data_IF_645281396769
#
_entry.id   IF_645281396769
#
_cell.length_a   1.000
_cell.length_b   1.000
_cell.length_c   1.000
_cell.angle_alpha   90.00
_cell.angle_beta   90.00
_cell.angle_gamma   90.00
#
_symmetry.space_group_name_H-M   'P 1'
#
loop_
_entity.id
_entity.type
_entity.pdbx_description
1 polymer ?
#
# COMPACT_ATOMS: atom_id res chain seq x y z
N UNK A 1 -49.73 -90.61 -0.39
CA UNK A 1 -50.46 -90.95 -1.06
C UNK A 1 -50.25 -89.26 -1.84
N UNK A 2 -49.12 -89.45 -2.81
CA UNK A 2 -48.60 -88.46 -3.88
C UNK A 2 -48.23 -86.59 -3.76
N UNK A 3 -47.51 -86.64 -3.74
CA UNK A 3 -46.73 -85.41 -3.93
C UNK A 3 -46.68 -84.54 -5.48
N UNK A 4 -46.86 -83.57 -5.61
CA UNK A 4 -45.89 -82.97 -6.28
C UNK A 4 -45.21 -81.58 -5.99
N UNK A 5 -43.86 -81.40 -6.25
CA UNK A 5 -43.17 -80.21 -6.31
C UNK A 5 -43.74 -78.99 -7.22
N UNK A 6 -43.43 -77.56 -6.92
CA UNK A 6 -43.65 -76.71 -7.89
C UNK A 6 -42.35 -76.23 -7.57
N UNK A 7 -41.29 -75.60 -8.38
CA UNK A 7 -39.96 -74.90 -8.37
C UNK A 7 -40.50 -73.24 -8.65
N UNK A 8 -40.21 -72.44 -7.96
CA UNK A 8 -40.30 -70.88 -8.12
C UNK A 8 -38.55 -70.55 -8.25
N UNK A 9 -38.38 -70.58 -9.12
CA UNK A 9 -36.89 -69.47 -9.30
C UNK A 9 -36.95 -68.11 -9.35
N UNK A 10 -36.49 -67.48 -8.40
CA UNK A 10 -36.34 -66.29 -8.05
C UNK A 10 -35.04 -65.88 -8.66
N UNK A 11 -35.09 -65.11 -9.45
CA UNK A 11 -33.76 -64.26 -10.29
C UNK A 11 -33.59 -63.21 -9.64
N UNK A 12 -32.32 -62.97 -8.87
CA UNK A 12 -31.71 -62.24 -8.22
C UNK A 12 -31.26 -61.17 -9.58
N UNK A 13 -31.55 -60.02 -10.02
CA UNK A 13 -30.81 -59.13 -10.74
C UNK A 13 -29.87 -58.17 -9.68
N UNK A 14 -28.24 -58.25 -10.50
CA UNK A 14 -27.13 -57.92 -10.00
C UNK A 14 -27.73 -56.18 -9.82
N UNK A 15 -27.89 -55.36 -8.28
CA UNK A 15 -27.93 -54.31 -8.55
C UNK A 15 -25.74 -53.87 -8.21
N UNK A 16 -25.19 -53.75 -9.49
CA UNK A 16 -24.07 -53.27 -9.01
C UNK A 16 -23.45 -52.51 -10.09
N UNK A 17 -24.81 -51.60 -10.66
CA UNK A 17 -24.32 -50.52 -11.51
C UNK A 17 -24.51 -49.36 -11.48
N UNK A 18 -24.84 -48.71 -9.85
CA UNK A 18 -25.69 -47.12 -9.83
C UNK A 18 -24.41 -46.59 -8.53
N UNK A 19 -23.22 -47.39 -7.88
CA UNK A 19 -22.45 -46.82 -6.97
C UNK A 19 -21.26 -46.34 -7.42
N UNK A 20 -20.63 -46.21 -9.08
CA UNK A 20 -19.80 -45.82 -9.49
C UNK A 20 -20.20 -44.72 -10.01
N UNK A 21 -21.07 -44.23 -10.52
CA UNK A 21 -21.34 -43.32 -10.77
C UNK A 21 -21.46 -41.88 -9.86
N UNK A 22 -21.86 -41.96 -8.59
CA UNK A 22 -21.89 -40.56 -7.73
C UNK A 22 -20.74 -40.30 -6.88
N UNK A 23 -19.23 -41.16 -7.45
CA UNK A 23 -17.79 -40.78 -6.69
C UNK A 23 -16.95 -40.28 -7.35
N UNK A 24 -17.63 -40.22 -8.73
CA UNK A 24 -17.12 -38.85 -9.55
C UNK A 24 -16.93 -37.61 -10.05
N UNK A 25 -18.42 -37.21 -8.75
CA UNK A 25 -18.87 -35.35 -9.02
C UNK A 25 -17.93 -35.03 -7.67
N UNK A 26 -17.31 -35.50 -6.54
CA UNK A 26 -17.14 -34.84 -5.55
C UNK A 26 -15.59 -34.63 -5.54
N UNK A 27 -15.03 -34.44 -6.64
CA UNK A 27 -13.41 -33.92 -7.03
C UNK A 27 -12.63 -33.12 -7.44
N UNK A 28 -14.01 -31.92 -7.25
CA UNK A 28 -13.57 -30.68 -7.56
C UNK A 28 -12.00 -30.43 -6.71
N UNK A 29 -10.80 -30.26 -7.62
CA UNK A 29 -9.14 -29.82 -6.54
C UNK A 29 -9.80 -28.60 -6.20
N UNK A 30 -10.07 -28.90 -4.57
CA UNK A 30 -9.70 -27.41 -3.75
C UNK A 30 -8.54 -27.02 -4.14
N UNK A 31 -8.33 -26.03 -5.01
CA UNK A 31 -7.38 -25.15 -5.16
C UNK A 31 -6.57 -24.76 -3.84
N UNK A 32 -5.95 -25.38 -3.24
CA UNK A 32 -5.27 -24.65 -1.87
C UNK A 32 -4.72 -23.33 -2.04
N UNK A 33 -5.29 -21.93 -1.48
CA UNK A 33 -5.22 -20.87 -1.50
C UNK A 33 -3.79 -20.78 -1.69
N UNK A 34 -2.86 -19.67 -2.20
CA UNK A 34 -1.71 -19.78 -2.64
C UNK A 34 -1.58 -19.04 -1.36
N UNK A 35 -0.50 -19.48 -0.53
CA UNK A 35 0.01 -18.12 0.86
C UNK A 35 1.21 -17.32 -0.09
N UNK A 36 0.42 -16.21 0.25
CA UNK A 36 1.11 -14.77 0.06
C UNK A 36 1.15 -13.71 1.32
N UNK A 37 2.70 -13.39 1.35
CA UNK A 37 3.34 -12.25 2.73
C UNK A 37 3.13 -11.23 1.83
N UNK A 38 2.55 -10.44 2.88
CA UNK A 38 2.92 -8.84 1.66
C UNK A 38 2.79 -7.79 2.94
N UNK A 39 3.91 -7.31 2.95
CA UNK A 39 4.40 -6.06 4.17
C UNK A 39 3.83 -4.40 3.68
N UNK A 40 3.46 -3.85 4.92
CA UNK A 40 3.72 -2.63 4.36
C UNK A 40 4.39 -1.84 5.57
N UNK A 41 4.90 -0.58 5.48
CA UNK A 41 6.11 0.34 5.75
C UNK A 41 5.83 0.81 6.57
N UNK A 42 4.56 1.55 6.81
CA UNK A 42 3.62 3.06 7.64
C UNK A 42 2.53 2.50 8.11
N UNK A 43 2.01 2.92 9.31
CA UNK A 43 0.76 3.58 9.85
C UNK A 43 -0.15 4.87 8.98
N UNK A 44 -0.15 4.62 7.98
CA UNK A 44 -0.71 5.51 7.24
C UNK A 44 -1.98 5.76 6.30
N UNK A 45 -2.62 6.74 6.04
CA UNK A 45 -3.92 6.46 4.91
C UNK A 45 -3.40 5.83 3.61
N UNK A 46 -2.47 6.54 3.05
CA UNK A 46 -2.07 5.96 1.97
C UNK A 46 -1.50 4.65 1.85
N UNK A 47 -1.71 3.80 3.52
CA UNK A 47 -1.49 2.30 2.98
C UNK A 47 -3.10 1.25 2.92
N UNK A 48 -3.53 2.17 2.99
CA UNK A 48 -5.27 1.64 3.20
C UNK A 48 -5.94 0.99 1.61
N UNK A 49 -5.30 1.15 1.09
CA UNK A 49 -5.96 0.09 -0.02
C UNK A 49 -5.57 -1.58 0.05
N UNK A 50 -4.09 -1.85 0.79
CA UNK A 50 -4.43 -3.38 1.22
C UNK A 50 -4.84 -3.65 2.31
N UNK A 51 -5.31 -3.27 3.11
CA UNK A 51 -5.99 -2.79 4.20
C UNK A 51 -7.59 -3.66 4.00
N UNK A 52 -7.86 -2.25 3.14
CA UNK A 52 -9.66 -2.81 2.50
C UNK A 52 -9.17 -4.22 1.58
N UNK A 53 -8.29 -4.34 1.04
CA UNK A 53 -8.15 -5.49 0.02
C UNK A 53 -8.30 -6.74 0.91
N UNK A 54 -7.32 -6.52 2.28
CA UNK A 54 -7.67 -7.62 3.33
C UNK A 54 -8.91 -7.84 4.33
N UNK A 55 -9.70 -6.92 4.56
CA UNK A 55 -10.64 -6.54 5.54
C UNK A 55 -11.92 -6.85 4.43
N UNK A 56 -11.64 -6.50 3.41
CA UNK A 56 -12.84 -6.56 2.11
C UNK A 56 -12.76 -8.26 1.75
N UNK A 57 -12.21 -8.74 2.26
CA UNK A 57 -11.87 -10.44 1.70
C UNK A 57 -11.84 -10.32 0.22
N UNK A 58 -11.34 -9.49 -0.29
CA UNK A 58 -10.75 -9.63 -2.11
C UNK A 58 -9.46 -10.22 -2.21
N UNK A 59 -8.81 -10.76 -1.16
CA UNK A 59 -7.35 -11.22 -1.33
C UNK A 59 -8.26 -13.03 -1.21
N UNK A 60 -8.75 -13.37 -0.31
CA UNK A 60 -9.39 -14.46 -0.07
C UNK A 60 -10.48 -15.23 -1.75
N UNK A 61 -10.82 -14.02 -1.81
CA UNK A 61 -11.83 -13.89 -3.38
C UNK A 61 -11.10 -14.32 -4.63
N UNK A 62 -10.01 -13.84 -4.44
CA UNK A 62 -9.03 -13.94 -5.59
C UNK A 62 -7.96 -15.06 -5.06
N UNK A 63 -7.82 -16.05 -4.39
CA UNK A 63 -7.19 -17.14 -4.05
C UNK A 63 -6.03 -16.62 -3.49
N UNK A 64 -6.49 -16.20 -2.37
CA UNK A 64 -5.41 -15.85 -1.83
C UNK A 64 -5.51 -16.56 0.15
N UNK A 65 -4.71 -16.63 0.33
CA UNK A 65 -4.27 -16.73 2.41
C UNK A 65 -3.40 -16.00 2.40
N UNK A 66 -3.34 -14.48 3.00
CA UNK A 66 -2.70 -13.78 2.87
C UNK A 66 -1.90 -13.44 4.11
N UNK A 67 -1.08 -13.35 4.60
CA UNK A 67 -0.32 -12.42 5.81
C UNK A 67 0.42 -10.87 5.41
N UNK A 68 -0.60 -10.26 6.52
CA UNK A 68 -0.38 -8.95 6.03
C UNK A 68 0.52 -8.49 7.03
N UNK A 69 1.77 -8.06 6.71
CA UNK A 69 2.58 -7.60 7.77
C UNK A 69 3.07 -6.51 8.02
N UNK A 70 2.87 -5.28 9.25
CA UNK A 70 3.90 -4.35 9.47
C UNK A 70 5.20 -4.48 9.84
N UNK A 71 5.89 -3.79 9.04
CA UNK A 71 7.04 -3.60 9.11
C UNK A 71 7.97 -2.27 8.76
N UNK A 72 8.94 -1.78 9.55
CA UNK A 72 9.69 -0.65 9.11
C UNK A 72 10.45 -0.93 8.35
N UNK A 73 10.96 -2.13 7.76
CA UNK A 73 11.94 -2.88 7.41
C UNK A 73 11.03 -3.52 5.90
N UNK A 74 10.19 -3.03 5.34
CA UNK A 74 9.03 -3.31 4.07
C UNK A 74 10.46 -3.66 2.77
N UNK A 75 11.17 -2.68 2.58
CA UNK A 75 11.74 -2.84 1.02
C UNK A 75 13.06 -3.89 1.90
N UNK A 76 13.28 -3.53 2.99
CA UNK A 76 14.27 -4.84 2.72
C UNK A 76 14.00 -6.86 3.20
N UNK A 77 13.17 -6.60 3.32
CA UNK A 77 11.78 -8.05 3.52
C UNK A 77 11.86 -8.77 2.18
N UNK A 78 11.35 -7.29 1.41
CA UNK A 78 10.77 -7.70 -0.08
C UNK A 78 12.05 -7.62 -0.72
N UNK A 79 13.22 -7.52 -0.68
CA UNK A 79 14.31 -7.56 -1.86
C UNK A 79 15.14 -8.74 -1.12
N UNK A 80 14.97 -8.99 0.65
CA UNK A 80 15.19 -10.27 0.39
C UNK A 80 14.51 -11.78 0.11
N UNK A 81 13.37 -11.17 -0.35
CA UNK A 81 12.45 -12.02 -0.98
C UNK A 81 11.75 -12.98 0.59
N UNK A 82 11.40 -12.16 1.75
CA UNK A 82 10.95 -12.83 2.84
C UNK A 82 9.39 -12.57 2.80
N UNK A 83 9.26 -11.41 1.86
CA UNK A 83 7.58 -11.05 1.25
C UNK A 83 7.74 -10.95 -0.21
N UNK A 84 6.36 -11.15 -0.43
CA UNK A 84 6.12 -11.37 -2.12
C UNK A 84 6.02 -10.20 -2.44
N UNK A 85 5.15 -9.10 -2.09
CA UNK A 85 4.61 -8.08 -2.16
C UNK A 85 5.00 -6.71 -1.36
N UNK A 86 4.94 -5.44 -1.18
CA UNK A 86 4.77 -4.88 -0.32
C UNK A 86 4.32 -3.17 -0.75
N UNK A 87 3.48 -3.01 0.35
CA UNK A 87 2.70 -1.29 0.18
C UNK A 87 3.83 -0.44 0.81
N UNK A 88 4.45 0.93 0.23
CA UNK A 88 4.84 1.39 0.24
C UNK A 88 5.28 2.66 -0.63
N UNK A 89 6.35 3.26 0.10
CA UNK A 89 6.03 4.63 -0.83
C UNK A 89 7.68 4.59 -2.22
N UNK A 90 7.16 5.34 -3.28
CA UNK A 90 8.32 5.31 -4.16
C UNK A 90 9.89 5.56 -3.79
N UNK A 91 9.78 6.63 -2.76
CA UNK A 91 11.26 6.92 -2.40
C UNK A 91 11.78 6.25 -1.68
N UNK A 92 10.85 5.10 -1.22
CA UNK A 92 11.32 3.96 -0.04
C UNK A 92 12.00 3.14 -0.94
N UNK A 93 11.57 2.80 -2.36
CA UNK A 93 11.70 1.50 -3.11
C UNK A 93 12.81 2.24 -3.89
N UNK A 94 12.54 3.35 -4.53
CA UNK A 94 13.70 3.90 -5.33
C UNK A 94 15.30 3.71 -4.66
N UNK A 95 15.27 4.07 -3.62
CA UNK A 95 16.37 4.48 -2.55
C UNK A 95 17.21 2.52 -3.22
N UNK A 96 16.33 1.39 -2.83
CA UNK A 96 16.66 0.23 -2.93
C UNK A 96 17.05 0.22 -4.58
N UNK A 97 16.61 0.52 -5.55
CA UNK A 97 16.66 -0.08 -7.07
C UNK A 97 17.77 0.65 -7.07
N UNK A 98 18.35 1.93 -6.77
CA UNK A 98 19.65 2.74 -7.01
C UNK A 98 20.65 2.20 -6.45
N UNK A 99 20.76 1.47 -5.42
CA UNK A 99 21.72 1.22 -4.92
C UNK A 99 21.73 -0.67 -5.72
N UNK A 100 20.86 -1.51 -6.33
CA UNK A 100 21.15 -2.31 -7.23
C UNK A 100 19.93 -3.62 -6.78
N UNK A 101 18.98 -2.85 -6.12
CA UNK A 101 17.92 -3.92 -5.99
C UNK A 101 17.09 -4.08 -7.21
N UNK A 102 15.96 -5.19 -7.41
CA UNK A 102 15.05 -5.02 -8.29
C UNK A 102 13.59 -4.55 -7.85
N UNK A 103 13.04 -4.06 -6.86
CA UNK A 103 12.03 -3.71 -6.79
C UNK A 103 11.16 -2.88 -7.81
N UNK A 104 9.93 -2.84 -8.10
CA UNK A 104 9.29 -2.37 -9.05
C UNK A 104 7.73 -2.18 -8.76
N UNK A 105 7.80 -0.66 -8.68
CA UNK A 105 5.58 -0.37 -8.40
C UNK A 105 4.56 -0.55 -9.54
N UNK A 106 3.85 -1.31 -9.49
CA UNK A 106 2.80 -2.03 -10.23
C UNK A 106 1.56 -1.44 -10.08
N UNK A 107 1.44 -0.66 -9.21
CA UNK A 107 0.43 -0.20 -9.15
C UNK A 107 0.75 1.31 -8.34
N UNK A 108 0.08 2.61 -8.15
CA UNK A 108 0.15 3.85 -7.63
C UNK A 108 -0.56 4.57 -6.85
N UNK A 109 -0.80 5.00 -5.41
CA UNK A 109 -1.87 5.64 -4.72
C UNK A 109 -1.50 7.16 -5.31
N UNK A 110 -0.35 7.67 -4.82
CA UNK A 110 -0.40 8.98 -4.42
C UNK A 110 0.60 9.44 -5.86
N UNK A 111 -0.01 10.66 -6.88
CA UNK A 111 1.24 11.33 -7.50
C UNK A 111 2.09 12.28 -7.27
N UNK A 112 1.38 13.00 -6.21
CA UNK A 112 1.91 14.61 -5.68
C UNK A 112 2.59 14.68 -4.20
N UNK A 113 2.59 15.50 -3.79
CA UNK A 113 3.28 15.64 -2.09
C UNK A 113 2.04 16.22 -1.83
N UNK A 114 1.33 15.28 -0.85
CA UNK A 114 -0.02 16.00 -0.40
C UNK A 114 -0.03 16.35 1.42
N UNK A 115 1.88 16.10 1.92
CA UNK A 115 1.54 16.35 3.51
C UNK A 115 1.76 18.09 3.99
N UNK A 116 1.41 18.29 4.71
CA UNK A 116 1.69 19.56 6.00
C UNK A 116 2.78 19.42 6.68
N UNK A 117 3.73 20.58 6.33
CA UNK A 117 4.52 20.64 7.56
C UNK A 117 4.02 21.10 8.53
N UNK A 118 3.93 20.59 9.47
CA UNK A 118 3.14 21.19 10.88
C UNK A 118 4.22 21.64 12.16
N UNK A 119 3.71 22.70 12.40
CA UNK A 119 5.21 23.40 13.75
C UNK A 119 4.37 23.89 14.61
N UNK A 120 5.14 23.96 15.85
CA UNK A 120 4.37 24.22 16.88
C UNK A 120 4.00 25.89 17.11
N UNK A 121 3.10 26.51 17.66
CA UNK A 121 2.76 28.04 17.80
C UNK A 121 3.41 28.85 17.46
N UNK A 122 4.96 28.79 18.14
CA UNK A 122 5.78 29.94 18.11
C UNK A 122 6.46 29.87 16.60
N UNK A 123 6.76 28.62 16.24
CA UNK A 123 7.26 29.00 14.50
C UNK A 123 6.16 29.32 13.66
N UNK A 124 6.46 30.55 12.90
CA UNK A 124 5.56 31.60 11.57
C UNK A 124 6.27 31.23 10.49
N UNK A 125 7.01 31.15 9.86
CA UNK A 125 8.15 30.77 8.60
C UNK A 125 9.08 29.88 8.86
N UNK A 126 9.46 29.30 7.38
CA UNK A 126 10.17 28.53 6.62
C UNK A 126 11.44 28.93 8.04
N UNK A 127 11.63 29.71 7.65
CA UNK A 127 13.47 30.80 8.32
C UNK A 127 13.16 29.95 9.81
N UNK A 128 12.30 30.44 10.87
CA UNK A 128 12.18 30.20 12.27
C UNK A 128 12.60 28.38 12.22
N UNK A 129 12.65 27.20 11.57
CA UNK A 129 13.08 26.34 11.16
C UNK A 129 14.18 26.46 11.97
N UNK A 130 15.45 27.08 11.56
CA UNK A 130 16.51 27.14 12.00
C UNK A 130 17.11 26.94 12.97
N UNK A 131 17.87 25.93 13.59
CA UNK A 131 18.82 25.15 14.91
C UNK A 131 16.80 24.45 15.41
N UNK A 132 15.82 24.60 15.07
CA UNK A 132 14.75 23.31 15.37
C UNK A 132 14.85 21.71 14.93
N UNK A 133 14.29 21.50 16.08
CA UNK A 133 13.81 20.13 15.29
C UNK A 133 13.12 19.94 15.17
N UNK A 134 13.02 19.04 13.64
CA UNK A 134 12.30 18.47 12.53
C UNK A 134 11.80 16.60 13.19
N UNK A 135 11.14 16.16 13.36
CA UNK A 135 10.75 14.56 13.10
C UNK A 135 10.52 14.25 12.07
N UNK A 136 11.20 12.94 11.69
CA UNK A 136 11.17 12.04 10.26
C UNK A 136 10.90 10.65 10.87
N UNK A 137 10.15 9.72 10.66
CA UNK A 137 10.28 8.61 10.49
C UNK A 137 11.40 7.64 10.58
N UNK A 138 11.90 7.47 9.67
CA UNK A 138 13.70 7.05 9.82
C UNK A 138 14.06 8.12 8.79
N UNK A 139 15.93 7.60 8.69
CA UNK A 139 16.12 8.53 7.71
C UNK A 139 16.35 7.46 6.36
N UNK A 140 16.26 8.59 4.82
CA UNK A 140 16.00 7.22 4.08
C UNK A 140 14.26 7.36 3.46
N UNK A 141 13.78 7.34 4.67
CA UNK A 141 11.88 7.36 4.20
C UNK A 141 11.26 8.33 4.04
N UNK A 142 10.26 8.25 3.38
CA UNK A 142 9.46 9.48 2.50
C UNK A 142 9.46 10.58 3.63
N UNK A 143 9.15 10.64 4.64
CA UNK A 143 9.30 11.99 5.62
C UNK A 143 10.53 12.91 5.43
N UNK A 144 11.82 11.84 5.49
CA UNK A 144 13.13 12.05 5.69
C UNK A 144 13.61 13.08 4.25
N UNK A 145 13.22 11.91 3.26
CA UNK A 145 13.34 12.55 1.63
C UNK A 145 12.73 13.93 1.04
N UNK A 146 11.47 13.89 1.53
CA UNK A 146 10.43 15.05 1.40
C UNK A 146 10.95 16.51 1.97
N UNK A 147 11.43 16.27 3.24
CA UNK A 147 12.36 17.31 3.80
C UNK A 147 13.26 17.87 3.38
N UNK A 148 14.14 16.94 2.89
CA UNK A 148 15.49 17.71 2.23
C UNK A 148 15.37 18.23 0.72
N UNK A 149 14.37 17.71 0.10
CA UNK A 149 13.95 17.77 -0.83
C UNK A 149 13.05 19.21 -0.66
N UNK A 150 12.53 19.73 0.49
CA UNK A 150 11.47 21.14 0.38
C UNK A 150 12.47 22.33 1.01
N UNK A 151 13.31 21.94 1.40
CA UNK A 151 14.28 23.02 2.39
C UNK A 151 15.20 23.83 1.76
N UNK A 152 15.78 23.04 0.67
CA UNK A 152 16.34 24.62 -0.13
C UNK A 152 15.48 25.01 -1.33
N UNK A 153 14.04 25.11 -0.84
CA UNK A 153 13.26 25.91 -1.93
C UNK A 153 12.75 27.36 -1.06
N UNK A 154 13.76 27.16 0.55
CA UNK A 154 13.19 27.67 1.79
C UNK A 154 14.48 28.58 1.81
N UNK A 155 15.65 27.95 1.43
CA UNK A 155 16.86 28.82 1.59
C UNK A 155 17.33 27.98 2.98
N UNK A 156 16.74 27.18 3.57
CA UNK A 156 17.29 25.98 4.44
C UNK A 156 17.96 24.56 3.56
N UNK A 157 19.09 24.24 4.58
CA UNK A 157 19.57 22.72 4.38
C UNK A 157 19.20 22.24 5.58
N UNK A 158 19.95 21.06 5.42
CA UNK A 158 19.66 19.59 6.73
C UNK A 158 21.06 20.46 7.57
N UNK A 159 21.81 21.11 7.36
CA UNK A 159 22.67 21.54 8.59
C UNK A 159 21.99 22.69 9.39
N UNK A 160 20.37 23.44 8.65
CA UNK A 160 20.00 24.45 9.27
C UNK A 160 19.38 23.86 10.82
N UNK A 161 19.34 22.75 10.40
CA UNK A 161 17.73 21.59 11.20
C UNK A 161 17.90 20.45 11.93
N UNK A 162 18.31 19.94 13.32
CA UNK A 162 18.24 18.92 13.57
C UNK A 162 17.06 18.08 13.21
N UNK A 163 17.30 17.15 12.64
CA UNK A 163 16.45 16.02 11.74
C UNK A 163 16.63 14.90 13.13
N UNK A 164 15.38 14.75 13.47
CA UNK A 164 15.15 13.46 14.44
C UNK A 164 14.47 12.21 13.74
N UNK A 165 14.66 11.01 14.25
CA UNK A 165 14.24 10.00 14.16
C UNK A 165 12.82 9.51 15.48
N UNK A 166 11.55 9.63 15.01
CA UNK A 166 10.50 10.02 15.66
C UNK A 166 10.08 8.46 15.69
N UNK A 167 9.78 7.79 14.64
CA UNK A 167 8.96 6.93 14.30
C UNK A 167 7.36 7.40 13.03
N UNK A 168 6.73 6.43 13.05
CA UNK A 168 5.16 6.87 12.42
C UNK A 168 4.67 7.96 13.06
N UNK A 169 3.54 8.65 12.07
CA UNK A 169 3.03 9.85 11.79
C UNK A 169 2.32 9.90 13.42
N UNK A 170 1.60 9.06 14.34
CA UNK A 170 0.83 8.89 15.04
C UNK A 170 1.97 9.68 16.27
N UNK A 171 3.33 8.93 16.14
CA UNK A 171 4.45 8.50 17.09
C UNK A 171 4.99 10.49 17.29
N UNK A 172 5.14 10.81 15.78
CA UNK A 172 5.76 12.33 15.34
C UNK A 172 4.41 13.26 15.69
N UNK A 173 3.30 12.76 16.06
CA UNK A 173 2.26 13.93 16.31
C UNK A 173 2.40 14.08 17.79
N UNK A 174 2.54 12.69 18.41
CA UNK A 174 2.90 12.70 20.26
C UNK A 174 3.83 13.91 20.36
N UNK A 175 5.04 13.70 19.92
CA UNK A 175 6.40 14.22 19.88
C UNK A 175 6.19 15.98 19.94
N UNK A 176 5.52 16.46 18.92
CA UNK A 176 4.82 17.66 18.18
C UNK A 176 4.61 18.34 19.52
N UNK A 177 3.56 17.02 20.05
CA UNK A 177 2.35 18.46 20.99
C UNK A 177 3.21 18.97 22.45
N UNK A 178 3.80 17.36 22.54
CA UNK A 178 4.84 16.97 23.64
C UNK A 178 5.83 17.74 24.10
N UNK A 179 6.26 18.98 22.49
CA UNK A 179 7.32 19.56 22.51
C UNK A 179 8.87 18.99 22.17
N UNK A 180 8.66 17.77 22.09
CA UNK A 180 9.96 16.91 21.97
C UNK A 180 10.43 16.97 20.14
N UNK A 181 9.34 17.43 19.48
CA UNK A 181 10.37 17.98 18.19
C UNK A 181 9.47 19.07 17.98
N UNK A 182 9.98 20.57 17.10
CA UNK A 182 9.37 21.54 16.58
C UNK A 182 8.36 21.94 15.81
N UNK A 183 9.27 20.78 14.75
CA UNK A 183 8.20 20.92 13.71
C UNK A 183 8.14 19.41 12.98
N UNK A 184 7.14 18.80 11.79
CA UNK A 184 7.11 17.27 11.51
C UNK A 184 6.13 17.76 10.11
N UNK A 185 6.00 16.39 8.84
CA UNK A 185 5.47 16.41 8.23
C UNK A 185 4.48 15.64 8.50
N UNK A 186 3.43 15.89 8.58
CA UNK A 186 1.75 15.04 8.68
C UNK A 186 1.07 14.66 7.16
N UNK A 187 0.76 13.63 7.05
CA UNK A 187 -0.04 13.39 5.88
C UNK A 187 -1.39 13.39 6.22
N UNK A 188 -2.32 13.44 5.41
CA UNK A 188 -3.48 14.00 5.26
C UNK A 188 -4.59 12.49 6.12
N UNK A 189 -4.97 12.82 7.08
CA UNK A 189 -5.73 13.48 7.83
C UNK A 189 -4.83 14.09 8.97
N UNK A 190 -3.70 13.25 9.76
CA UNK A 190 -3.28 13.51 10.24
C UNK A 190 -3.17 14.68 11.29
N UNK A 191 -2.69 15.95 9.99
CA UNK A 191 -2.23 17.29 10.39
C UNK A 191 -3.60 17.89 10.96
N UNK A 192 -5.15 17.76 10.74
CA UNK A 192 -6.02 17.74 11.45
C UNK A 192 -5.90 17.92 12.68
N UNK A 193 -5.52 16.64 13.28
CA UNK A 193 -5.19 16.40 14.93
C UNK A 193 -4.23 16.71 15.34
N UNK A 194 -3.37 17.60 14.44
CA UNK A 194 -1.97 18.77 14.95
C UNK A 194 -3.08 20.03 15.22
N UNK A 195 -3.53 20.16 14.52
CA UNK A 195 -4.25 21.40 14.48
C UNK A 195 -5.07 21.41 16.10
N UNK A 196 -6.17 20.71 16.15
CA UNK A 196 -6.76 20.66 17.06
C UNK A 196 -5.58 21.16 18.26
N UNK A 197 -4.67 19.84 18.49
CA UNK A 197 -3.63 20.28 19.29
C UNK A 197 -2.94 21.97 19.35
N UNK A 198 -3.70 22.68 18.51
CA UNK A 198 -2.83 24.09 18.65
C UNK A 198 -1.58 24.02 17.51
N UNK A 199 -1.18 23.14 16.98
CA UNK A 199 -0.62 23.42 15.87
C UNK A 199 -1.02 24.11 14.83
N UNK A 200 0.04 24.40 14.15
CA UNK A 200 -0.35 25.26 12.82
C UNK A 200 0.74 24.66 11.59
N UNK A 201 -0.27 24.76 10.51
CA UNK A 201 0.46 24.38 9.12
C UNK A 201 1.16 25.29 8.46
N UNK A 202 2.25 25.39 8.77
CA UNK A 202 3.40 26.16 8.28
C UNK A 202 4.18 26.35 6.78
N UNK A 203 3.62 24.78 5.74
CA UNK A 203 3.50 24.51 4.81
C UNK A 203 2.94 23.73 4.71
N UNK A 204 1.56 23.80 3.43
CA UNK A 204 0.97 22.65 2.97
C UNK A 204 1.47 22.56 0.96
N UNK A 205 2.39 21.50 1.59
CA UNK A 205 3.25 20.77 0.01
C UNK A 205 2.16 20.30 -1.40
N UNK A 206 0.70 20.33 -0.74
CA UNK A 206 -0.44 19.94 -2.45
C UNK A 206 -0.56 21.75 -2.98
N UNK A 207 0.34 22.59 -2.51
CA UNK A 207 0.11 23.39 -2.84
C UNK A 207 1.24 24.19 -4.12
N UNK A 208 1.98 23.28 -3.76
CA UNK A 208 2.91 23.49 -4.48
C UNK A 208 3.24 22.32 -6.12
N UNK A 209 2.01 21.65 -6.09
CA UNK A 209 2.06 20.93 -7.25
C UNK A 209 3.21 20.35 -7.80
N UNK A 210 3.95 19.40 -6.60
CA UNK A 210 4.76 18.65 -6.84
C UNK A 210 4.14 17.71 -7.27
N UNK A 211 4.74 16.65 -8.75
CA UNK A 211 4.84 15.47 -8.89
C UNK A 211 5.82 14.27 -8.02
N UNK A 212 4.96 13.86 -7.50
CA UNK A 212 5.78 12.77 -6.54
C UNK A 212 4.97 11.70 -6.43
N UNK A 213 5.96 10.68 -7.18
CA UNK A 213 5.31 9.12 -6.60
C UNK A 213 5.23 8.64 -4.89
N UNK A 214 4.51 9.14 -4.23
CA UNK A 214 3.58 8.52 -3.07
C UNK A 214 4.00 7.12 -2.79
N UNK A 215 2.46 6.63 -1.80
CA UNK A 215 2.44 5.23 -1.92
C UNK A 215 1.90 4.27 -2.80
N UNK A 216 2.74 3.11 -3.20
CA UNK A 216 2.32 2.33 -4.21
C UNK A 216 2.39 0.36 -3.71
N UNK A 217 2.05 -0.10 -4.97
CA UNK A 217 1.75 -1.41 -4.29
C UNK A 217 3.01 -1.88 -4.93
N UNK A 218 4.00 -2.95 -4.46
CA UNK A 218 5.37 -2.67 -5.16
C UNK A 218 5.20 -4.36 -4.61
N UNK A 219 6.48 -4.36 -5.98
CA UNK A 219 7.04 -6.47 -6.22
C UNK A 219 8.84 -6.33 -6.98
N UNK A 220 8.85 -7.40 -6.86
CA UNK A 220 10.28 -7.24 -7.26
C UNK A 220 10.38 -7.90 -9.04
N UNK A 221 11.31 -7.38 -9.91
CA UNK A 221 11.26 -7.90 -10.94
C UNK A 221 11.16 -9.69 -11.20
N UNK A 222 11.80 -9.92 -10.19
CA UNK A 222 12.27 -11.54 -10.58
C UNK A 222 11.24 -12.42 -9.38
N UNK A 223 9.97 -11.50 -8.96
CA UNK A 223 8.71 -12.17 -8.49
C UNK A 223 7.82 -12.24 -9.87
N UNK A 224 7.95 -11.25 -10.29
CA UNK A 224 6.82 -10.93 -11.94
C UNK A 224 7.23 -11.65 -12.44
N UNK A 225 8.75 -12.03 -13.00
CA UNK A 225 9.03 -13.04 -13.77
C UNK A 225 8.96 -14.82 -13.49
N UNK A 226 8.83 -14.85 -12.52
CA UNK A 226 8.96 -16.04 -11.65
C UNK A 226 7.12 -16.78 -11.52
N UNK A 227 5.90 -15.34 -11.30
CA UNK A 227 4.92 -15.92 -10.53
C UNK A 227 3.94 -14.75 -11.60
N UNK A 228 4.59 -14.59 -12.60
CA UNK A 228 3.46 -13.38 -13.19
C UNK A 228 1.62 -13.53 -12.74
N UNK A 229 1.49 -14.79 -12.59
CA UNK A 229 -0.61 -15.15 -12.58
C UNK A 229 -0.95 -14.61 -11.24
N UNK A 230 0.18 -15.12 -10.51
CA UNK A 230 -0.09 -14.63 -8.98
C UNK A 230 0.11 -12.97 -8.39
N UNK A 231 1.08 -12.50 -8.77
CA UNK A 231 0.84 -11.05 -9.42
C UNK A 231 0.15 -10.68 -9.97
N UNK A 232 -0.84 -10.91 -11.03
CA UNK A 232 -2.17 -10.46 -11.74
C UNK A 232 -2.91 -10.50 -10.87
N UNK A 233 -3.15 -11.51 -10.21
CA UNK A 233 -4.35 -11.96 -9.43
C UNK A 233 -4.42 -10.98 -8.16
N UNK A 234 -3.31 -11.07 -7.64
CA UNK A 234 -3.33 -9.62 -6.41
C UNK A 234 -3.53 -8.90 -7.04
N UNK A 235 -3.25 -7.98 -8.02
CA UNK A 235 -3.46 -6.43 -8.27
C UNK A 235 -4.63 -6.94 -8.49
N UNK A 236 -5.22 -7.49 -9.48
CA UNK A 236 -7.10 -7.76 -9.59
C UNK A 236 -7.58 -6.77 -8.36
N UNK A 237 -7.38 -8.05 -7.38
CA UNK A 237 -7.47 -8.24 -6.05
C UNK A 237 -7.32 -6.30 -5.21
N UNK A 238 -6.10 -5.74 -5.46
CA UNK A 238 -6.30 -4.69 -5.10
C UNK A 238 -6.55 -3.49 -6.00
N UNK A 239 -6.81 -3.68 -7.64
CA UNK A 239 -7.95 -3.00 -8.09
C UNK A 239 -9.01 -3.01 -7.94
N UNK A 240 -10.31 -3.99 -7.09
CA UNK A 240 -11.03 -4.18 -6.51
C UNK A 240 -10.99 -3.50 -5.08
N UNK A 241 -10.31 -3.68 -4.33
CA UNK A 241 -9.90 -2.89 -3.29
C UNK A 241 -10.06 -1.17 -3.31
N UNK A 242 -9.78 -0.79 -4.05
CA UNK A 242 -9.43 0.58 -4.53
C UNK A 242 -11.35 1.10 -5.16
N UNK A 243 -11.69 0.05 -5.54
CA UNK A 243 -13.37 -0.11 -5.83
C UNK A 243 -13.87 0.51 -5.06
N UNK A 244 -13.95 -0.61 -3.79
CA UNK A 244 -14.31 -0.48 -2.26
C UNK A 244 -14.20 0.33 -1.60
N UNK A 245 -12.98 1.21 -1.58
CA UNK A 245 -12.38 2.56 -1.42
C UNK A 245 -13.48 3.31 -1.72
N UNK A 246 -13.88 3.55 -2.94
CA UNK A 246 -14.87 4.62 -3.80
C UNK A 246 -16.57 4.44 -3.16
N UNK A 247 -16.53 3.28 -3.20
CA UNK A 247 -17.75 2.88 -3.29
C UNK A 247 -18.36 2.15 -1.43
N UNK A 248 -17.54 1.60 -0.96
CA UNK A 248 -17.81 1.28 0.21
C UNK A 248 -17.63 1.74 1.40
N UNK A 249 -17.77 2.28 2.48
CA UNK A 249 -17.44 3.37 3.14
C UNK A 249 -17.60 2.49 4.54
N UNK A 250 -18.44 1.34 4.66
CA UNK A 250 -18.47 0.73 6.00
C UNK A 250 -17.09 -0.12 5.76
N UNK A 251 -17.29 -1.21 4.97
CA UNK A 251 -15.73 -1.99 4.86
C UNK A 251 -14.01 -1.48 5.06
N UNK A 252 -14.25 0.21 4.66
CA UNK A 252 -13.18 0.69 4.20
C UNK A 252 -12.59 1.01 5.60
N UNK A 253 -14.09 2.05 6.70
CA UNK A 253 -13.79 2.24 7.76
C UNK A 253 -13.50 1.30 8.96
N UNK A 254 -13.92 0.02 8.68
CA UNK A 254 -13.42 -1.02 9.39
C UNK A 254 -12.20 -1.24 9.28
N UNK A 255 -11.28 -1.19 8.55
CA UNK A 255 -9.96 -1.33 7.84
C UNK A 255 -9.21 -0.51 8.14
N UNK A 256 -9.73 0.93 8.65
CA UNK A 256 -8.62 2.23 9.04
C UNK A 256 -9.38 1.43 10.67
N UNK A 257 -9.96 1.32 11.19
CA UNK A 257 -10.26 0.81 12.71
C UNK A 257 -9.24 0.04 12.94
N UNK A 258 -9.01 -1.02 11.76
CA UNK A 258 -8.23 -2.55 12.56
C UNK A 258 -6.56 -2.05 12.45
N UNK A 259 -6.48 -1.34 11.51
CA UNK A 259 -4.89 -1.03 11.08
C UNK A 259 -4.13 0.35 11.78
N UNK A 260 -4.92 0.94 11.94
CA UNK A 260 -4.83 1.96 13.03
C UNK A 260 -5.37 2.23 14.48
N UNK A 261 -6.04 0.86 14.77
CA UNK A 261 -6.31 0.51 16.33
C UNK A 261 -6.82 1.79 16.95
N UNK A 262 -7.85 2.40 16.30
CA UNK A 262 -8.73 3.44 17.10
C UNK A 262 -9.98 2.92 16.90
N UNK A 263 -10.90 3.45 18.13
CA UNK A 263 -12.07 3.60 17.87
C UNK A 263 -12.82 4.93 17.75
N UNK A 264 -11.93 5.91 17.57
CA UNK A 264 -12.17 7.32 17.26
C UNK A 264 -13.62 7.50 15.64
N UNK A 265 -14.60 7.29 15.92
CA UNK A 265 -15.43 7.43 15.00
C UNK A 265 -14.70 8.74 13.34
N UNK A 266 -14.28 9.78 14.10
CA UNK A 266 -13.92 10.99 13.71
C UNK A 266 -12.10 10.88 12.74
N UNK A 267 -11.60 10.39 13.60
CA UNK A 267 -10.32 9.77 12.81
C UNK A 267 -10.21 8.95 11.73
N UNK A 268 -11.01 7.86 12.49
CA UNK A 268 -11.53 6.58 10.76
C UNK A 268 -12.12 7.17 9.71
N UNK A 269 -13.32 8.47 9.68
CA UNK A 269 -13.94 8.83 8.88
C UNK A 269 -13.04 9.87 7.95
N UNK A 270 -11.72 11.03 8.75
CA UNK A 270 -10.78 11.79 8.40
C UNK A 270 -9.84 11.00 7.47
N UNK A 271 -9.41 9.37 7.96
CA UNK A 271 -8.40 9.15 7.45
C UNK A 271 -9.22 8.05 6.04
N UNK A 272 -10.09 7.67 5.88
CA UNK A 272 -11.14 7.30 4.93
C UNK A 272 -11.60 8.14 4.07
N UNK A 273 -11.56 9.07 4.21
CA UNK A 273 -11.83 10.56 3.40
C UNK A 273 -10.85 11.07 2.44
N UNK A 274 -9.48 10.85 3.02
CA UNK A 274 -8.02 11.37 2.53
C UNK A 274 -7.83 10.30 1.50
N UNK A 275 -7.84 9.13 2.05
CA UNK A 275 -7.71 7.61 1.14
C UNK A 275 -8.55 7.83 -0.43
N UNK A 276 -9.75 8.04 0.01
CA UNK A 276 -10.97 8.17 -0.79
C UNK A 276 -10.90 9.30 -1.95
N UNK A 277 -10.15 10.04 -1.34
CA UNK A 277 -10.22 11.80 -2.21
C UNK A 277 -8.37 10.95 -2.80
N UNK A 278 -7.62 10.80 -2.85
CA UNK A 278 -6.13 10.34 -3.23
C UNK A 278 -6.71 9.64 -4.32
N UNK A 279 -7.28 8.25 -3.90
CA UNK A 279 -6.76 6.95 -4.93
C UNK A 279 -7.28 7.22 -5.95
N UNK A 280 -7.03 6.55 -7.33
CA UNK A 280 -7.81 6.83 -8.79
C UNK A 280 -8.00 5.54 -9.39
N UNK A 281 -9.12 5.41 -10.31
CA UNK A 281 -9.91 4.41 -10.45
C UNK A 281 -8.84 3.19 -10.83
N UNK A 282 -8.13 4.02 -11.73
CA UNK A 282 -6.74 3.40 -12.49
C UNK A 282 -5.50 3.56 -12.37
N UNK A 283 -4.90 3.05 -11.08
CA UNK A 283 -3.83 2.89 -10.78
C UNK A 283 -2.36 3.37 -11.36
N UNK A 284 -2.35 3.65 -11.90
CA UNK A 284 -0.82 4.06 -12.91
C UNK A 284 0.03 4.58 -12.07
N UNK A 285 1.41 4.22 -11.47
CA UNK A 285 2.30 4.65 -10.87
C UNK A 285 2.80 6.32 -11.94
N UNK A 286 3.16 7.64 -11.24
CA UNK A 286 3.41 8.66 -11.49
C UNK A 286 5.11 8.26 -12.30
N UNK A 287 5.16 8.60 -13.56
CA UNK A 287 6.52 8.53 -14.12
C UNK A 287 7.30 10.29 -13.30
N UNK A 288 6.46 11.30 -13.98
CA UNK A 288 7.08 12.31 -13.52
C UNK A 288 7.30 12.57 -11.91
N UNK A 289 6.49 11.62 -11.13
CA UNK A 289 6.83 11.60 -9.59
C UNK A 289 8.13 11.24 -9.34
N UNK A 290 8.53 9.64 -10.04
CA UNK A 290 9.38 9.06 -10.34
C UNK A 290 10.68 9.43 -10.49
N UNK A 291 10.48 10.36 -11.48
CA UNK A 291 11.45 11.75 -12.04
C UNK A 291 11.68 12.27 -11.54
N UNK A 292 11.23 13.35 -10.53
CA UNK A 292 11.42 13.69 -9.09
C UNK A 292 12.36 13.40 -8.34
N UNK A 293 11.73 12.01 -7.65
CA UNK A 293 12.77 11.02 -6.99
C UNK A 293 13.33 11.04 -7.27
N UNK A 294 14.12 10.94 -8.20
CA UNK A 294 15.52 10.26 -8.75
C UNK A 294 16.41 11.85 -9.43
N UNK A 295 15.80 12.57 -9.76
CA UNK A 295 16.47 13.77 -9.72
C UNK A 295 17.26 14.47 -8.40
N UNK A 296 16.25 14.57 -7.19
CA UNK A 296 16.11 14.93 -5.22
C UNK A 296 17.81 13.66 -5.01
N UNK A 297 17.48 12.57 -5.57
CA UNK A 297 18.82 11.45 -4.98
C UNK A 297 19.85 11.25 -6.28
N UNK A 298 19.68 12.18 -7.30
CA UNK A 298 21.09 12.32 -8.01
C UNK A 298 21.71 13.24 -6.85
N UNK A 299 21.96 14.04 -6.03
CA UNK A 299 22.74 14.92 -5.25
C UNK A 299 23.51 14.03 -4.57
N UNK A 300 22.81 12.73 -3.86
CA UNK A 300 23.27 11.90 -3.08
C UNK A 300 23.52 10.48 -3.64
N UNK A 301 23.37 10.02 -4.63
CA UNK A 301 23.00 8.29 -4.72
C UNK A 301 23.34 9.05 -6.32
N UNK A 302 25.04 8.44 -7.02
CA UNK A 302 25.64 8.59 -8.43
C UNK A 302 25.01 7.80 -9.31
N UNK A 303 24.15 6.67 -9.09
CA UNK A 303 23.78 6.14 -9.56
C UNK A 303 22.14 6.42 -10.72
N UNK A 304 21.56 7.73 -9.31
CA UNK A 304 20.50 8.22 -10.02
C UNK A 304 21.16 9.03 -10.82
N UNK A 305 21.56 9.77 -11.32
CA UNK A 305 22.11 10.58 -12.00
C UNK A 305 21.99 10.37 -14.17
N UNK A 306 22.12 8.50 -14.31
CA UNK A 306 22.02 7.69 -15.24
C UNK A 306 20.46 6.74 -15.27
N UNK A 307 19.86 6.84 -13.86
CA UNK A 307 18.58 6.52 -13.83
C UNK A 307 17.21 6.77 -15.00
N UNK A 308 16.76 5.57 -15.58
CA UNK A 308 15.63 6.29 -16.40
C UNK A 308 14.03 5.82 -15.37
N UNK A 309 13.60 6.99 -15.36
CA UNK A 309 12.18 6.89 -14.14
C UNK A 309 11.10 5.71 -14.97
N UNK A 310 11.06 5.39 -15.91
CA UNK A 310 10.36 4.13 -16.39
C UNK A 310 10.90 2.74 -16.03
N UNK A 311 12.05 2.47 -15.59
CA UNK A 311 12.70 1.14 -14.91
C UNK A 311 12.13 1.29 -13.69
N UNK A 312 11.47 1.79 -12.89
CA UNK A 312 10.98 1.71 -11.36
C UNK A 312 9.36 1.16 -11.58
N UNK A 313 9.22 0.90 -12.49
CA UNK A 313 7.55 0.96 -12.70
C UNK A 313 7.57 -0.55 -13.79
N UNK A 314 6.74 -1.39 -13.17
CA UNK A 314 5.81 -2.12 -14.47
C UNK A 314 4.26 -2.23 -14.37
N UNK A 315 4.01 -1.66 -15.44
CA UNK A 315 2.38 -1.46 -15.26
C UNK A 315 2.13 -2.60 -16.91
N UNK A 316 2.52 -3.75 -16.80
CA UNK A 316 2.27 -4.51 -17.95
C UNK A 316 1.15 -5.25 -17.76
N UNK A 317 0.87 -5.42 -16.38
CA UNK A 317 0.14 -6.38 -15.49
C UNK A 317 -1.72 -5.37 -15.07
N UNK A 318 -0.77 -3.98 -15.21
CA UNK A 318 -2.09 -3.51 -14.60
C UNK A 318 -2.73 -2.92 -16.40
N UNK A 319 -2.03 -2.72 -17.35
CA UNK A 319 -2.97 -2.34 -18.94
C UNK A 319 -3.08 -3.61 -19.10
N UNK A 320 -2.71 -5.01 -19.12
CA UNK A 320 -3.40 -5.73 -19.52
C UNK A 320 -4.98 -6.24 -18.82
N UNK A 321 -5.02 -5.41 -17.34
CA UNK A 321 -6.58 -5.50 -16.80
C UNK A 321 -7.17 -4.17 -17.12
N UNK A 322 -6.03 -2.93 -17.48
CA UNK A 322 -7.26 -1.90 -17.87
C UNK A 322 -8.07 -2.38 -19.63
N UNK A 323 -7.16 -3.32 -20.36
CA UNK A 323 -7.61 -3.04 -21.61
C UNK A 323 -8.34 -4.08 -21.89
N UNK A 324 -8.69 -5.09 -20.85
CA UNK A 324 -9.26 -5.96 -20.56
C UNK A 324 -10.90 -5.44 -20.18
N UNK A 325 -11.43 -4.27 -19.99
CA UNK A 325 -12.26 -3.69 -19.70
C UNK A 325 -12.12 -3.87 -17.94
N UNK A 326 -11.88 -5.06 -17.27
CA UNK A 326 -12.00 -4.91 -15.79
C UNK A 326 -12.21 -4.09 -15.22
N UNK A 327 -11.33 -2.59 -15.04
CA UNK A 327 -11.29 -1.80 -14.12
C UNK A 327 -12.53 -0.84 -14.23
N UNK A 328 -13.26 -0.84 -15.80
CA UNK A 328 -13.99 0.31 -16.22
C UNK A 328 -15.50 -0.84 -15.72
N UNK A 329 -15.37 -1.88 -15.71
CA UNK A 329 -16.33 -2.68 -15.37
C UNK A 329 -17.25 -2.68 -13.96
N UNK A 330 -16.14 -2.61 -13.05
CA UNK A 330 -16.39 -2.22 -11.45
C UNK A 330 -16.89 -0.93 -11.40
N UNK A 331 -17.11 0.22 -12.13
CA UNK A 331 -17.96 1.25 -12.12
C UNK A 331 -18.91 1.73 -12.92
N UNK A 332 -19.48 0.66 -13.98
CA UNK A 332 -20.77 0.77 -13.81
C UNK A 332 -22.11 -0.03 -13.64
#
# INVERSE_FOLDING_TARGET
MFCPRSLSRNKKMPVLGFSILLALVLALPSLAADKIRVAFSAVSPSQGVLWVAEVGGLLTKNGFSAEIIYTRAAIETLVAGEVDLGQMTGSLMSSARLQGADPVMIAGVQDILEDRLMARPNIKSMEDLRGKRIGVFRFGAASHLRLIYILPRYGLSNRDVTLLQVGDTPDRLIALSGGSIDATLLSPPDHLEAQRLGMKTLLNLRDLNIAFQGSGLVTTQRMLARKRDVVRRFLKAYVEAIHLVKTNPEISKKAFAKYRQTKDEKRIDDAYQALRETVKPKPYPSIEGFKTIIEDASERIPAAKKANPKDFIDVSLLEELDKSGFIDALYR
#
